data_IF_735603238874
#
_entry.id   IF_735603238874
#
_cell.length_a   1.000
_cell.length_b   1.000
_cell.length_c   1.000
_cell.angle_alpha   90.00
_cell.angle_beta   90.00
_cell.angle_gamma   90.00
#
_symmetry.space_group_name_H-M   'P 1'
#
loop_
_entity.id
_entity.type
_entity.pdbx_description
1 polymer ?
#
# COMPACT_ATOMS: atom_id res chain seq x y z
N UNK A 1 55.15 45.34 -84.21
CA UNK A 1 54.93 46.58 -84.76
C UNK A 1 54.15 46.66 -83.19
N UNK A 2 54.55 48.32 -82.24
CA UNK A 2 56.14 48.18 -81.84
C UNK A 2 55.47 48.62 -80.09
N UNK A 3 56.56 48.26 -79.16
CA UNK A 3 57.63 49.21 -78.13
C UNK A 3 56.85 48.85 -76.97
N UNK A 4 57.27 48.89 -75.21
CA UNK A 4 58.80 49.21 -75.18
C UNK A 4 58.24 48.72 -73.48
N UNK A 5 59.21 47.68 -73.12
CA UNK A 5 61.03 48.77 -72.10
C UNK A 5 60.51 49.26 -71.07
N UNK A 6 60.55 49.14 -69.65
CA UNK A 6 61.77 49.02 -69.01
C UNK A 6 61.81 48.17 -68.10
N UNK A 7 63.39 47.57 -67.55
CA UNK A 7 63.70 47.26 -66.39
C UNK A 7 63.97 48.13 -65.27
N UNK A 8 63.93 47.27 -64.11
CA UNK A 8 64.57 47.74 -63.13
C UNK A 8 64.79 46.81 -61.74
N UNK A 9 65.95 46.73 -61.63
CA UNK A 9 66.87 45.32 -60.51
C UNK A 9 66.84 46.38 -59.30
N UNK A 10 66.14 46.02 -58.12
CA UNK A 10 68.04 46.21 -57.01
C UNK A 10 67.48 44.83 -55.67
N UNK A 11 68.13 43.98 -54.99
CA UNK A 11 68.07 43.59 -54.04
C UNK A 11 67.72 44.38 -52.70
N UNK A 12 67.53 44.48 -51.54
CA UNK A 12 68.34 43.43 -50.33
C UNK A 12 67.91 43.10 -49.41
N UNK A 13 68.39 42.71 -48.24
CA UNK A 13 68.55 41.65 -47.38
C UNK A 13 67.67 41.94 -46.31
N UNK A 14 66.65 41.49 -45.64
CA UNK A 14 66.49 40.75 -44.49
C UNK A 14 66.63 41.56 -43.42
N UNK A 15 65.33 42.13 -42.20
CA UNK A 15 65.55 41.83 -41.25
C UNK A 15 64.29 41.30 -40.69
N UNK A 16 64.72 40.24 -39.48
CA UNK A 16 64.02 39.30 -38.70
C UNK A 16 63.35 40.99 -37.66
N UNK A 17 61.72 39.86 -37.34
CA UNK A 17 61.12 40.41 -36.48
C UNK A 17 59.89 39.14 -35.79
N UNK A 18 59.82 39.17 -34.67
CA UNK A 18 60.08 37.82 -33.61
C UNK A 18 58.25 37.76 -34.21
N UNK A 19 58.17 35.85 -33.97
CA UNK A 19 56.76 35.57 -34.30
C UNK A 19 55.93 34.95 -32.70
N UNK A 20 54.84 35.85 -32.01
CA UNK A 20 54.35 35.23 -31.16
C UNK A 20 52.87 35.02 -31.58
N UNK A 21 52.63 33.14 -31.77
CA UNK A 21 51.53 32.99 -31.67
C UNK A 21 50.16 33.03 -32.05
N UNK A 22 49.17 32.04 -32.85
CA UNK A 22 48.16 31.67 -33.67
C UNK A 22 46.80 32.18 -32.35
N UNK A 23 45.69 32.65 -32.85
CA UNK A 23 44.58 33.21 -32.48
C UNK A 23 43.61 31.98 -32.68
N UNK A 24 43.40 31.44 -31.64
CA UNK A 24 42.07 30.52 -31.36
C UNK A 24 40.76 30.63 -32.01
N UNK A 25 40.23 30.69 -33.41
CA UNK A 25 38.90 30.48 -33.43
C UNK A 25 37.68 30.14 -32.66
N UNK A 26 37.55 30.10 -31.63
CA UNK A 26 36.02 29.68 -30.67
C UNK A 26 35.14 29.73 -31.37
N UNK A 27 34.91 28.87 -31.81
CA UNK A 27 32.79 28.79 -32.80
C UNK A 27 32.18 28.59 -31.08
N UNK A 28 31.47 29.35 -30.42
CA UNK A 28 30.52 28.87 -29.25
C UNK A 28 29.01 28.26 -30.32
N UNK A 29 29.10 27.27 -30.08
CA UNK A 29 27.85 26.36 -30.02
C UNK A 29 26.88 26.25 -28.81
N UNK A 30 25.78 26.98 -29.11
CA UNK A 30 24.59 27.09 -28.11
C UNK A 30 24.18 25.84 -27.45
N UNK A 31 24.85 25.24 -26.51
CA UNK A 31 25.19 24.09 -25.24
C UNK A 31 24.01 24.29 -24.52
N UNK A 32 22.88 24.72 -24.89
CA UNK A 32 22.06 25.65 -23.40
C UNK A 32 20.70 24.94 -24.10
N UNK A 33 20.30 24.20 -25.41
CA UNK A 33 18.62 23.89 -25.66
C UNK A 33 18.33 22.23 -25.08
N UNK A 34 19.43 21.67 -25.58
CA UNK A 34 19.24 20.14 -25.50
C UNK A 34 18.84 19.31 -23.88
N UNK A 35 18.91 20.33 -22.39
CA UNK A 35 18.93 19.63 -21.19
C UNK A 35 17.83 19.67 -20.78
N UNK A 36 16.91 20.88 -21.04
CA UNK A 36 15.09 20.73 -21.01
C UNK A 36 14.46 19.65 -21.51
N UNK A 37 14.45 19.25 -22.59
CA UNK A 37 13.98 18.34 -23.60
C UNK A 37 14.05 16.84 -22.96
N UNK A 38 15.48 16.76 -22.29
CA UNK A 38 15.56 15.64 -22.00
C UNK A 38 15.00 14.94 -20.45
N UNK A 39 15.62 16.35 -19.61
CA UNK A 39 14.54 16.00 -18.25
C UNK A 39 12.92 15.84 -18.35
N UNK A 40 12.00 16.52 -19.73
CA UNK A 40 11.20 16.22 -19.56
C UNK A 40 10.33 14.94 -20.14
N UNK A 41 10.99 14.32 -20.93
CA UNK A 41 10.77 13.25 -21.81
C UNK A 41 11.00 12.03 -20.82
N UNK A 42 12.71 11.86 -19.98
CA UNK A 42 12.32 11.15 -19.04
C UNK A 42 11.30 10.91 -17.95
N UNK A 43 11.05 12.19 -17.29
CA UNK A 43 10.00 12.39 -16.29
C UNK A 43 8.95 11.49 -16.95
N UNK A 44 8.18 11.93 -18.34
CA UNK A 44 7.30 11.67 -19.21
C UNK A 44 7.28 10.08 -19.59
N UNK A 45 8.15 9.40 -19.56
CA UNK A 45 8.59 8.06 -19.83
C UNK A 45 8.43 7.03 -18.57
N UNK A 46 9.32 7.47 -17.66
CA UNK A 46 9.11 6.91 -15.96
C UNK A 46 7.56 7.19 -15.89
N UNK A 47 6.79 7.94 -15.94
CA UNK A 47 5.02 7.55 -15.94
C UNK A 47 4.23 6.42 -16.67
N UNK A 48 5.07 7.03 -17.75
CA UNK A 48 4.74 5.55 -18.98
C UNK A 48 5.31 4.15 -18.86
N UNK A 49 6.02 4.04 -18.19
CA UNK A 49 6.89 2.66 -17.71
C UNK A 49 6.24 1.96 -15.92
N UNK A 50 6.03 2.91 -15.51
CA UNK A 50 5.16 1.87 -14.14
C UNK A 50 4.15 0.89 -14.49
N UNK A 51 4.79 -0.39 -14.73
CA UNK A 51 3.75 -1.52 -14.80
C UNK A 51 2.64 -1.76 -13.15
N UNK A 52 1.69 -1.77 -13.48
CA UNK A 52 1.00 -2.23 -12.14
C UNK A 52 1.24 -4.06 -12.06
N UNK A 53 1.58 -4.13 -10.91
CA UNK A 53 1.47 -5.30 -10.47
C UNK A 53 0.38 -5.78 -10.34
N UNK A 54 0.51 -7.41 -11.16
CA UNK A 54 -0.59 -8.00 -11.67
C UNK A 54 -1.40 -8.70 -10.48
N UNK A 55 -0.32 -8.40 -9.26
CA UNK A 55 -0.69 -8.78 -7.64
C UNK A 55 -2.00 -7.88 -7.30
N UNK A 56 -2.92 -6.79 -7.90
CA UNK A 56 -3.93 -5.89 -7.64
C UNK A 56 -5.07 -6.55 -8.30
N UNK A 57 -4.74 -7.16 -9.95
CA UNK A 57 -5.85 -7.48 -10.36
C UNK A 57 -5.98 -9.18 -10.11
N UNK A 58 -5.03 -9.74 -9.69
CA UNK A 58 -5.39 -11.15 -9.10
C UNK A 58 -6.07 -11.41 -7.80
N UNK A 59 -6.14 -10.17 -6.85
CA UNK A 59 -6.44 -9.83 -5.52
C UNK A 59 -8.07 -9.42 -5.74
N UNK A 60 -8.59 -9.18 -6.62
CA UNK A 60 -9.79 -8.71 -6.67
C UNK A 60 -10.78 -9.82 -8.33
N UNK A 61 -10.54 -10.53 -8.36
CA UNK A 61 -10.79 -11.30 -9.58
C UNK A 61 -12.46 -11.17 -9.88
N UNK A 62 -13.63 -10.66 -9.00
CA UNK A 62 -14.70 -10.27 -9.05
C UNK A 62 -15.17 -8.94 -9.53
N UNK A 63 -13.92 -8.04 -9.25
CA UNK A 63 -14.33 -7.05 -9.62
C UNK A 63 -13.51 -6.17 -10.52
N UNK A 64 -12.58 -6.87 -10.79
CA UNK A 64 -11.40 -6.31 -12.32
C UNK A 64 -11.73 -6.99 -12.74
N UNK A 65 -12.05 -7.36 -14.30
CA UNK A 65 -11.40 -7.80 -15.29
C UNK A 65 -10.41 -7.41 -15.95
N UNK A 66 -9.97 -6.77 -15.76
CA UNK A 66 -8.26 -6.60 -16.72
C UNK A 66 -7.60 -5.33 -16.28
N UNK A 67 -6.54 -5.14 -17.12
CA UNK A 67 -5.96 -3.89 -17.34
C UNK A 67 -5.53 -3.60 -18.43
N UNK A 68 -5.64 -2.29 -19.11
CA UNK A 68 -4.48 -1.96 -20.49
C UNK A 68 -3.77 -0.87 -20.03
N UNK A 69 -2.37 -0.93 -21.26
CA UNK A 69 -2.13 0.63 -21.52
C UNK A 69 -2.66 1.38 -22.06
N UNK A 70 -2.44 3.12 -21.96
CA UNK A 70 -3.17 3.96 -22.58
C UNK A 70 -1.61 4.66 -22.57
N UNK A 71 -1.65 6.15 -23.93
CA UNK A 71 -0.99 6.87 -23.84
C UNK A 71 -0.66 7.79 -22.50
N UNK A 72 -1.70 7.60 -21.67
CA UNK A 72 -1.75 8.36 -20.43
C UNK A 72 -1.30 7.13 -19.20
N UNK A 73 -1.07 6.24 -19.02
CA UNK A 73 -0.84 5.25 -18.56
C UNK A 73 -1.48 4.12 -18.10
N UNK A 74 -1.44 3.33 -17.17
CA UNK A 74 -2.05 2.26 -17.11
C UNK A 74 -3.86 2.29 -16.28
N UNK A 75 -4.42 1.85 -16.89
CA UNK A 75 -6.06 1.78 -16.59
C UNK A 75 -6.43 0.03 -16.02
N UNK A 76 -7.16 -0.28 -15.31
CA UNK A 76 -8.08 -1.15 -14.64
C UNK A 76 -9.40 -0.46 -14.95
N UNK A 77 -9.70 -2.33 -15.92
CA UNK A 77 -11.03 -2.13 -16.03
C UNK A 77 -12.10 -2.94 -15.16
N UNK A 78 -13.15 -2.25 -14.70
CA UNK A 78 -13.43 -2.88 -13.65
C UNK A 78 -15.23 -3.62 -14.65
N UNK A 79 -15.62 -5.15 -13.72
CA UNK A 79 -16.45 -5.42 -14.46
C UNK A 79 -17.72 -4.69 -14.39
N UNK A 80 -18.19 -3.83 -13.39
CA UNK A 80 -19.40 -2.77 -13.37
C UNK A 80 -19.02 -1.93 -14.71
N UNK A 81 -17.98 -1.89 -15.32
CA UNK A 81 -17.82 -1.31 -16.64
C UNK A 81 -17.28 0.56 -16.34
N UNK A 82 -16.58 0.26 -14.51
CA UNK A 82 -15.64 1.66 -14.49
C UNK A 82 -14.27 1.36 -14.96
N UNK A 83 -13.66 2.62 -15.15
CA UNK A 83 -12.50 2.27 -15.23
C UNK A 83 -11.23 3.33 -14.59
N UNK A 84 -10.26 2.43 -13.80
CA UNK A 84 -9.51 3.38 -12.61
C UNK A 84 -8.19 3.44 -13.41
N UNK A 85 -7.75 4.96 -13.24
CA UNK A 85 -6.40 5.23 -13.53
C UNK A 85 -5.32 4.22 -12.45
N UNK A 86 -4.23 3.32 -12.54
CA UNK A 86 -3.18 3.51 -11.68
C UNK A 86 -2.61 4.18 -11.01
N UNK A 87 -1.91 5.35 -11.86
CA UNK A 87 -1.09 6.19 -11.35
C UNK A 87 -2.47 7.48 -12.14
N UNK A 88 -2.74 8.52 -11.14
CA UNK A 88 -3.27 9.94 -11.45
C UNK A 88 -2.15 11.09 -11.82
N UNK A 89 -1.28 10.91 -11.32
CA UNK A 89 -0.28 12.18 -11.76
C UNK A 89 -0.46 12.83 -10.61
N UNK A 90 -1.27 13.03 -9.78
CA UNK A 90 -1.69 13.88 -8.64
C UNK A 90 -0.60 14.58 -7.48
N UNK A 91 -0.13 15.49 -7.27
CA UNK A 91 0.82 15.51 -6.33
C UNK A 91 0.51 16.31 -5.28
N UNK A 92 0.05 15.11 -4.44
CA UNK A 92 -0.80 15.09 -3.26
C UNK A 92 0.32 15.20 -1.94
N UNK A 93 0.02 15.63 -0.61
CA UNK A 93 0.97 15.41 -0.01
C UNK A 93 -0.02 13.85 1.30
N UNK A 94 0.88 13.52 2.44
CA UNK A 94 0.17 12.34 3.15
C UNK A 94 -1.28 12.46 2.92
N UNK A 95 -1.73 13.28 3.84
CA UNK A 95 -3.29 13.85 4.30
C UNK A 95 -4.46 13.58 3.14
N UNK A 96 -4.20 14.44 2.27
CA UNK A 96 -4.52 14.18 0.96
C UNK A 96 -4.86 13.28 0.30
N UNK A 97 -3.56 12.08 0.32
CA UNK A 97 -3.21 11.09 0.28
C UNK A 97 -4.31 9.84 0.25
N UNK A 98 -4.91 10.19 1.61
CA UNK A 98 -5.48 9.05 3.13
C UNK A 98 -6.86 9.41 2.44
N UNK A 99 -7.31 10.50 1.87
CA UNK A 99 -8.83 11.27 1.35
C UNK A 99 -9.20 10.56 -0.28
N UNK A 100 -8.21 10.96 -0.93
CA UNK A 100 -7.84 10.16 -2.11
C UNK A 100 -6.71 9.40 -2.53
N UNK A 101 -6.53 8.27 -2.47
CA UNK A 101 -5.57 7.23 -3.08
C UNK A 101 -5.75 6.93 -4.38
N UNK A 102 -4.99 7.02 -5.88
CA UNK A 102 -4.44 6.16 -6.83
C UNK A 102 -4.41 4.93 -6.30
N UNK A 103 -3.81 3.73 -7.31
CA UNK A 103 -3.86 2.45 -6.92
C UNK A 103 -2.31 2.31 -6.68
N UNK A 104 -1.86 2.95 -7.30
CA UNK A 104 -0.31 3.25 -7.25
C UNK A 104 -0.01 3.75 -5.78
N UNK A 105 -0.73 4.72 -4.83
CA UNK A 105 -0.89 4.82 -3.65
C UNK A 105 -1.13 3.83 -2.82
N UNK A 106 -1.97 3.15 -3.49
CA UNK A 106 -2.48 2.12 -1.99
C UNK A 106 -1.45 1.22 -1.66
N UNK A 107 -0.25 0.81 -2.93
CA UNK A 107 0.77 -0.35 -2.76
C UNK A 107 1.89 0.62 -2.62
N UNK A 108 2.28 1.82 -2.46
CA UNK A 108 3.50 2.78 -2.52
C UNK A 108 4.33 2.53 -0.91
N UNK A 109 3.58 1.92 0.04
CA UNK A 109 3.98 1.04 1.08
C UNK A 109 3.91 0.06 1.19
N UNK A 110 5.12 -0.69 1.19
CA UNK A 110 5.21 -2.54 1.38
C UNK A 110 4.88 -2.64 2.60
N UNK A 111 3.81 -3.78 2.32
CA UNK A 111 3.13 -4.19 3.90
C UNK A 111 4.37 -5.56 3.95
N UNK A 112 4.87 -5.90 5.26
CA UNK A 112 5.98 -6.51 5.44
C UNK A 112 5.25 -7.48 6.27
N UNK A 113 4.72 -8.74 6.00
CA UNK A 113 4.04 -9.86 7.34
C UNK A 113 5.09 -10.34 8.53
N UNK A 114 4.70 -10.73 9.67
CA UNK A 114 5.25 -11.44 10.58
C UNK A 114 5.52 -9.90 11.62
N UNK A 115 6.44 -10.15 12.64
CA UNK A 115 6.56 -9.29 13.71
C UNK A 115 7.18 -8.02 13.13
N UNK A 116 6.92 -7.04 14.01
CA UNK A 116 7.15 -5.54 13.74
C UNK A 116 7.44 -4.78 14.67
N UNK A 117 8.58 -3.96 14.80
CA UNK A 117 9.10 -2.98 15.90
C UNK A 117 7.82 -1.62 16.02
N UNK A 118 7.50 -1.83 17.14
CA UNK A 118 6.37 -0.78 17.48
C UNK A 118 6.89 0.65 18.64
N UNK A 119 6.43 1.52 18.64
CA UNK A 119 5.75 2.61 17.51
C UNK A 119 6.00 2.40 16.04
N UNK A 120 5.47 2.60 15.40
CA UNK A 120 5.70 2.41 13.23
C UNK A 120 6.12 4.26 13.66
N UNK A 121 7.47 3.81 12.90
CA UNK A 121 8.16 5.39 12.44
C UNK A 121 7.38 6.53 11.53
N UNK A 122 7.31 7.60 11.98
CA UNK A 122 6.33 8.67 11.30
C UNK A 122 5.87 8.59 9.85
N UNK A 123 5.18 8.45 9.41
CA UNK A 123 4.95 8.50 8.06
C UNK A 123 4.32 7.34 7.20
N UNK A 124 4.68 5.76 8.49
CA UNK A 124 4.71 4.56 7.70
C UNK A 124 3.10 4.41 8.01
N UNK A 125 2.38 3.52 6.63
CA UNK A 125 1.10 3.51 6.72
C UNK A 125 0.82 2.58 5.97
N UNK A 126 1.85 1.44 5.72
CA UNK A 126 1.63 0.43 4.97
C UNK A 126 -0.25 -0.33 4.90
N UNK A 127 -0.50 -0.01 3.98
CA UNK A 127 -1.76 -0.54 3.26
C UNK A 127 -3.04 0.04 4.09
N UNK A 128 -2.50 1.42 4.79
CA UNK A 128 -3.31 2.12 5.18
C UNK A 128 -4.57 3.24 3.88
N UNK A 129 -3.74 3.09 3.40
CA UNK A 129 -4.38 3.72 2.26
C UNK A 129 -5.33 3.17 0.99
N UNK A 130 -6.73 3.72 0.71
CA UNK A 130 -7.50 2.86 0.09
C UNK A 130 -8.31 3.86 -0.86
N UNK A 131 -8.21 3.00 -1.69
CA UNK A 131 -8.86 3.52 -3.21
C UNK A 131 -10.26 3.20 -2.81
N UNK A 132 -11.57 4.28 -3.53
CA UNK A 132 -12.46 4.05 -2.57
C UNK A 132 -13.48 3.35 -3.92
N UNK A 133 -13.02 3.85 -4.90
CA UNK A 133 -13.68 3.19 -5.91
C UNK A 133 -13.47 2.05 -6.12
N UNK A 134 -12.18 1.68 -6.19
CA UNK A 134 -12.19 -0.15 -6.19
C UNK A 134 -12.97 -0.49 -5.31
N UNK A 135 -12.93 -0.31 -3.97
CA UNK A 135 -13.13 -0.55 -2.58
C UNK A 135 -15.45 -0.97 -3.04
N UNK A 136 -15.86 0.67 -3.58
CA UNK A 136 -16.91 0.09 -3.51
C UNK A 136 -17.55 -1.41 -4.96
N UNK A 137 -16.56 -0.68 -5.75
CA UNK A 137 -16.38 -1.93 -6.71
C UNK A 137 -16.44 -3.04 -6.53
N UNK A 138 -16.06 -3.40 -5.68
CA UNK A 138 -15.39 -5.15 -5.16
C UNK A 138 -16.33 -5.46 -4.30
N UNK A 139 -16.74 -4.19 -3.69
CA UNK A 139 -17.86 -4.84 -2.13
C UNK A 139 -18.99 -4.49 -1.86
N UNK A 140 -19.56 -3.13 -2.81
CA UNK A 140 -20.71 -2.86 -2.72
C UNK A 140 -20.81 -0.92 -2.39
N UNK A 141 -21.06 0.21 -3.36
CA UNK A 141 -21.23 1.51 -3.30
C UNK A 141 -22.24 2.07 -1.93
N UNK A 142 -22.71 1.23 -1.68
CA UNK A 142 -24.12 1.72 -0.68
C UNK A 142 -23.89 0.51 0.66
N UNK A 143 -24.76 0.84 1.39
CA UNK A 143 -25.64 0.20 2.81
C UNK A 143 -26.15 -1.02 2.17
N UNK A 144 -26.76 -0.92 1.76
CA UNK A 144 -28.20 -1.96 1.03
C UNK A 144 -27.35 -2.59 -0.01
N UNK A 145 -26.01 -2.28 -0.93
CA UNK A 145 -25.01 -3.32 -1.52
C UNK A 145 -24.26 -4.35 -0.48
N UNK A 146 -24.02 -3.88 -0.10
CA UNK A 146 -22.68 -4.06 0.86
C UNK A 146 -23.52 -5.50 1.80
N UNK A 147 -24.79 -4.93 2.40
CA UNK A 147 -25.43 -5.87 3.12
C UNK A 147 -25.83 -7.04 2.22
N UNK A 148 -26.09 -7.64 0.72
CA UNK A 148 -26.67 -8.10 0.17
C UNK A 148 -25.21 -8.66 0.00
N UNK A 149 -24.13 -8.56 0.05
CA UNK A 149 -22.85 -9.46 -0.16
C UNK A 149 -22.61 -9.81 1.27
N UNK A 150 -23.12 -9.58 2.44
CA UNK A 150 -22.97 -10.09 3.77
C UNK A 150 -23.27 -11.47 4.19
N UNK A 151 -22.29 -12.41 4.55
CA UNK A 151 -22.79 -13.61 4.56
C UNK A 151 -22.28 -13.82 6.51
N UNK A 152 -23.21 -14.66 6.97
CA UNK A 152 -22.81 -15.08 8.37
C UNK A 152 -21.26 -15.92 8.10
N UNK A 153 -20.43 -15.96 9.07
CA UNK A 153 -19.19 -16.58 8.61
C UNK A 153 -18.61 -17.05 10.80
N UNK A 154 -18.99 -18.02 11.11
CA UNK A 154 -18.74 -18.89 12.24
C UNK A 154 -16.90 -18.01 12.64
N UNK A 155 -16.74 -17.30 13.40
CA UNK A 155 -15.50 -16.77 14.01
C UNK A 155 -15.46 -17.04 15.61
N UNK A 156 -14.68 -18.42 15.42
CA UNK A 156 -14.92 -19.47 16.74
C UNK A 156 -15.95 -19.34 17.33
N UNK A 157 -16.99 -19.86 17.27
CA UNK A 157 -18.06 -19.97 17.76
C UNK A 157 -19.07 -18.76 17.79
N UNK A 158 -19.04 -17.17 17.25
CA UNK A 158 -19.15 -16.65 17.19
C UNK A 158 -19.76 -15.88 15.45
N UNK A 159 -20.57 -16.02 15.53
CA UNK A 159 -21.37 -15.34 14.06
C UNK A 159 -21.05 -14.08 13.96
N UNK A 160 -19.81 -13.66 12.59
CA UNK A 160 -19.98 -12.38 12.08
C UNK A 160 -19.96 -11.96 11.21
N UNK A 161 -21.16 -11.33 10.34
CA UNK A 161 -21.33 -10.81 9.20
C UNK A 161 -19.77 -9.97 8.17
N UNK A 162 -19.91 -10.65 7.31
CA UNK A 162 -18.71 -10.35 6.33
C UNK A 162 -18.83 -10.94 4.93
N UNK A 163 -18.07 -10.33 3.81
CA UNK A 163 -18.40 -9.48 2.36
C UNK A 163 -18.06 -10.98 1.80
N UNK A 164 -18.72 -11.76 1.13
CA UNK A 164 -18.76 -12.86 0.49
C UNK A 164 -17.81 -12.35 -1.31
N UNK A 165 -17.57 -11.46 -1.42
CA UNK A 165 -16.81 -10.98 -2.72
C UNK A 165 -15.72 -11.20 -2.52
N UNK A 166 -14.59 -11.42 -3.67
CA UNK A 166 -13.27 -11.07 -4.08
C UNK A 166 -13.10 -12.27 -2.72
N UNK A 167 -13.74 -13.03 -2.31
CA UNK A 167 -13.03 -14.18 -1.10
C UNK A 167 -12.64 -13.65 0.02
N UNK A 168 -13.24 -12.47 0.45
CA UNK A 168 -13.14 -11.79 2.08
C UNK A 168 -13.50 -12.74 2.81
N UNK A 169 -15.11 -13.26 3.18
CA UNK A 169 -15.76 -14.43 3.72
C UNK A 169 -14.98 -15.58 3.81
N UNK A 170 -14.61 -16.23 3.00
CA UNK A 170 -13.66 -17.58 2.88
C UNK A 170 -12.84 -16.90 3.44
N UNK A 171 -11.63 -16.35 3.56
CA UNK A 171 -10.39 -16.00 3.82
C UNK A 171 -10.36 -15.89 5.53
N UNK A 172 -11.75 -15.15 5.83
CA UNK A 172 -12.00 -15.18 7.40
C UNK A 172 -12.36 -16.19 8.04
N UNK A 173 -12.90 -17.49 6.91
CA UNK A 173 -13.25 -18.68 7.43
C UNK A 173 -12.11 -19.61 8.01
N UNK A 174 -10.96 -19.11 6.92
CA UNK A 174 -9.75 -20.21 6.98
C UNK A 174 -8.56 -19.69 7.99
N UNK A 175 -9.35 -18.29 8.31
CA UNK A 175 -8.38 -17.82 9.62
C UNK A 175 -8.96 -17.95 10.59
N UNK A 176 -10.39 -18.54 10.73
CA UNK A 176 -10.99 -18.86 12.44
C UNK A 176 -10.66 -20.58 12.12
N UNK A 177 -10.70 -20.54 11.40
CA UNK A 177 -10.30 -22.26 11.40
C UNK A 177 -8.71 -22.37 11.79
N UNK A 178 -7.84 -21.85 11.57
CA UNK A 178 -6.57 -21.64 11.78
C UNK A 178 -6.11 -21.34 13.39
N UNK A 179 -6.84 -20.17 13.66
CA UNK A 179 -7.21 -19.51 15.21
C UNK A 179 -7.65 -20.78 15.83
N UNK A 180 -8.57 -21.35 15.70
CA UNK A 180 -8.97 -22.34 16.37
C UNK A 180 -8.11 -23.53 16.52
N UNK A 181 -7.01 -24.19 15.74
CA UNK A 181 -6.16 -25.25 15.61
C UNK A 181 -5.01 -24.29 16.29
N UNK A 182 -4.90 -23.83 16.76
CA UNK A 182 -3.48 -22.83 17.29
C UNK A 182 -3.92 -22.65 18.69
N UNK A 183 -2.98 -23.44 19.70
CA UNK A 183 -3.27 -23.35 20.99
C UNK A 183 -3.11 -22.02 21.71
N UNK A 184 -2.34 -21.20 21.15
CA UNK A 184 -2.24 -19.60 21.78
C UNK A 184 -2.67 -18.51 21.21
N UNK A 185 -3.29 -19.00 19.56
CA UNK A 185 -4.44 -18.10 19.11
C UNK A 185 -5.64 -18.28 19.93
N UNK A 186 -6.15 -19.40 19.88
CA UNK A 186 -7.34 -19.99 20.53
C UNK A 186 -7.31 -19.51 21.63
N UNK A 187 -6.42 -19.34 22.36
CA UNK A 187 -6.75 -18.87 23.65
C UNK A 187 -6.76 -17.33 23.87
N UNK A 188 -6.19 -16.81 22.85
CA UNK A 188 -6.12 -15.09 22.59
C UNK A 188 -7.76 -14.81 22.25
N UNK A 189 -8.20 -15.82 21.23
CA UNK A 189 -9.78 -15.92 20.32
C UNK A 189 -10.81 -15.89 21.87
N UNK A 190 -10.58 -17.12 22.45
CA UNK A 190 -11.75 -16.97 23.74
C UNK A 190 -11.50 -15.96 24.74
N UNK A 191 -10.72 -15.43 24.66
CA UNK A 191 -10.33 -14.17 25.85
C UNK A 191 -11.11 -13.04 25.49
N UNK A 192 -10.95 -12.65 24.06
CA UNK A 192 -11.94 -11.79 23.52
C UNK A 192 -13.18 -12.08 22.97
N UNK A 193 -13.41 -13.30 22.73
CA UNK A 193 -14.49 -13.41 22.59
C UNK A 193 -15.57 -13.66 24.00
N UNK A 194 -15.19 -13.29 24.75
CA UNK A 194 -15.70 -12.88 26.17
C UNK A 194 -16.79 -11.94 26.21
N UNK A 195 -17.91 -12.14 26.44
CA UNK A 195 -18.98 -11.43 26.69
C UNK A 195 -18.87 -9.62 27.22
N UNK A 196 -18.15 -8.68 26.68
CA UNK A 196 -18.05 -7.23 27.53
C UNK A 196 -19.80 -7.36 28.76
N UNK A 197 -19.64 -6.53 29.54
CA UNK A 197 -20.54 -6.34 30.77
C UNK A 197 -20.89 -4.56 30.34
N UNK A 198 -21.66 -3.91 29.67
CA UNK A 198 -21.78 -2.36 29.76
C UNK A 198 -23.01 -2.29 30.53
N UNK A 199 -23.06 -1.18 31.40
CA UNK A 199 -23.56 -0.83 32.34
C UNK A 199 -24.55 0.05 31.34
N UNK A 200 -26.03 -0.22 30.73
CA UNK A 200 -26.42 1.27 30.49
C UNK A 200 -26.76 1.68 31.78
N UNK A 201 -26.92 2.88 31.52
CA UNK A 201 -28.21 3.91 32.40
C UNK A 201 -29.23 3.48 32.44
N UNK A 202 -30.05 2.76 33.83
CA UNK A 202 -31.63 2.33 33.04
C UNK A 202 -31.43 0.60 33.32
N UNK A 203 -29.96 -0.02 34.40
CA UNK A 203 -30.29 -0.92 35.13
C UNK A 203 -29.75 -2.26 34.61
N UNK A 204 -30.10 -2.34 33.03
CA UNK A 204 -29.63 -4.01 32.58
C UNK A 204 -28.30 -3.81 31.93
N UNK A 205 -27.66 -4.96 32.73
CA UNK A 205 -26.09 -5.03 32.17
C UNK A 205 -26.28 -5.52 30.10
N UNK A 206 -25.70 -4.42 29.54
CA UNK A 206 -25.97 -5.27 28.09
C UNK A 206 -24.70 -6.04 27.28
N UNK A 207 -24.75 -7.28 26.98
CA UNK A 207 -23.81 -7.96 26.85
C UNK A 207 -23.68 -7.73 25.21
N UNK A 208 -22.35 -7.19 24.97
CA UNK A 208 -21.66 -7.10 23.15
C UNK A 208 -20.31 -7.82 23.38
N UNK A 209 -20.31 -8.94 22.52
CA UNK A 209 -19.21 -9.19 22.54
C UNK A 209 -18.04 -8.26 21.83
N UNK A 210 -17.54 -8.78 21.96
CA UNK A 210 -15.81 -7.59 21.89
C UNK A 210 -15.15 -7.69 20.51
N UNK A 211 -15.95 -8.46 19.82
CA UNK A 211 -15.42 -8.55 18.33
C UNK A 211 -16.66 -7.73 17.41
N UNK A 212 -15.85 -7.37 16.45
CA UNK A 212 -17.35 -5.68 15.86
C UNK A 212 -16.72 -6.39 14.37
N UNK A 213 -17.39 -6.63 13.16
CA UNK A 213 -17.33 -6.58 11.73
C UNK A 213 -17.80 -5.37 10.87
N UNK A 214 -19.26 -5.93 10.84
CA UNK A 214 -19.46 -4.69 9.95
C UNK A 214 -20.55 -3.79 10.22
N UNK A 215 -20.53 -2.84 10.27
CA UNK A 215 -20.98 -1.16 10.83
C UNK A 215 -20.98 -0.24 9.87
N UNK A 216 -22.04 0.09 8.69
CA UNK A 216 -21.88 1.22 7.68
C UNK A 216 -21.51 2.60 8.68
N UNK A 217 -20.43 3.22 8.58
CA UNK A 217 -19.88 4.61 8.97
C UNK A 217 -18.87 4.88 8.32
N UNK A 218 -18.31 6.76 8.98
CA UNK A 218 -17.60 6.97 8.42
C UNK A 218 -16.33 7.04 9.31
N UNK A 219 -14.64 6.97 9.06
CA UNK A 219 -14.28 7.35 10.48
C UNK A 219 -14.44 8.29 11.29
N UNK A 220 -13.81 8.24 12.52
CA UNK A 220 -14.76 9.29 13.20
C UNK A 220 -13.58 10.57 12.98
N UNK A 221 -14.40 11.71 12.74
CA UNK A 221 -13.72 13.03 12.49
C UNK A 221 -13.30 12.93 10.87
N UNK A 222 -13.60 12.13 9.71
CA UNK A 222 -13.39 12.39 8.60
C UNK A 222 -14.66 11.80 7.57
N UNK A 223 -14.81 12.22 6.03
CA UNK A 223 -15.67 11.80 5.30
C UNK A 223 -15.51 10.15 4.76
N UNK A 224 -14.38 9.60 5.36
CA UNK A 224 -14.09 8.41 4.72
C UNK A 224 -14.82 7.37 4.97
N UNK A 225 -15.18 6.66 4.70
CA UNK A 225 -15.81 5.45 4.68
C UNK A 225 -14.77 4.16 5.40
N UNK A 226 -15.04 3.78 6.52
CA UNK A 226 -14.57 2.41 7.13
C UNK A 226 -13.84 1.54 6.37
N UNK A 227 -13.51 0.59 6.43
CA UNK A 227 -13.41 -1.00 6.10
C UNK A 227 -14.47 -1.72 6.82
N UNK A 228 -15.36 -1.47 8.06
CA UNK A 228 -16.34 -1.91 8.68
C UNK A 228 -17.45 -1.83 7.91
N UNK A 229 -17.38 -1.01 6.86
CA UNK A 229 -18.54 -0.37 5.54
C UNK A 229 -18.62 -1.18 4.84
N UNK A 230 -17.42 -1.65 4.52
CA UNK A 230 -17.60 -2.75 3.19
C UNK A 230 -17.64 -4.64 3.68
N UNK A 231 -17.67 -4.56 5.10
CA UNK A 231 -18.12 -5.80 5.81
C UNK A 231 -16.58 -7.09 5.55
N UNK A 232 -15.30 -5.90 5.44
CA UNK A 232 -14.31 -6.94 4.80
C UNK A 232 -13.08 -6.34 6.42
N UNK A 233 -13.64 -5.59 7.10
CA UNK A 233 -12.87 -5.53 8.80
C UNK A 233 -13.59 -6.60 9.84
N UNK A 234 -12.38 -6.50 11.00
CA UNK A 234 -12.45 -7.09 12.21
C UNK A 234 -11.53 -6.79 13.49
N UNK A 235 -12.67 -6.19 13.99
CA UNK A 235 -12.12 -5.74 15.26
C UNK A 235 -11.84 -6.71 16.55
N UNK A 236 -10.57 -7.33 17.06
CA UNK A 236 -10.45 -8.04 18.33
C UNK A 236 -10.20 -7.11 19.60
N UNK A 237 -11.27 -6.50 20.19
CA UNK A 237 -11.53 -6.06 21.62
C UNK A 237 -10.80 -6.32 22.69
N UNK A 238 -9.73 -7.06 23.29
CA UNK A 238 -9.52 -7.21 24.28
C UNK A 238 -9.98 -6.74 25.54
N UNK A 239 -10.65 -7.24 26.19
CA UNK A 239 -10.94 -6.42 27.53
C UNK A 239 -10.06 -6.46 28.27
N UNK A 240 -10.26 -5.22 29.73
CA UNK A 240 -9.28 -4.97 30.58
C UNK A 240 -8.36 -5.87 31.05
N UNK A 241 -7.65 -5.79 31.97
CA UNK A 241 -6.44 -5.01 31.67
C UNK A 241 -5.97 -3.94 30.75
N UNK A 242 -5.49 -4.95 29.93
CA UNK A 242 -5.22 -4.77 28.14
C UNK A 242 -5.85 -4.72 27.18
N UNK A 243 -6.41 -3.11 27.51
CA UNK A 243 -7.05 -3.14 25.54
C UNK A 243 -6.72 -2.75 24.84
N UNK A 244 -7.11 -3.01 23.69
CA UNK A 244 -6.48 -2.36 22.70
C UNK A 244 -6.05 -0.50 22.46
N UNK A 245 -4.91 -0.38 21.81
CA UNK A 245 -4.84 0.99 21.36
C UNK A 245 -5.06 2.28 20.38
N UNK A 246 -5.43 3.10 20.06
CA UNK A 246 -5.85 3.83 18.89
C UNK A 246 -5.09 4.70 19.31
N UNK A 247 -4.44 5.59 18.06
CA UNK A 247 -3.63 6.70 18.03
C UNK A 247 -4.42 7.71 18.52
N UNK A 248 -6.00 8.40 18.17
CA UNK A 248 -6.31 9.22 18.01
C UNK A 248 -6.75 9.46 19.73
N UNK A 249 -6.98 8.22 20.45
CA UNK A 249 -7.02 8.08 22.18
C UNK A 249 -6.10 8.62 22.44
N UNK A 250 -4.53 8.16 22.15
CA UNK A 250 -3.42 8.32 22.73
C UNK A 250 -3.14 9.69 22.27
N UNK A 251 -3.31 10.37 21.10
CA UNK A 251 -2.81 11.95 20.88
C UNK A 251 -4.15 12.94 21.83
N UNK A 252 -4.75 12.21 22.48
CA UNK A 252 -5.52 12.93 23.59
C UNK A 252 -5.45 12.67 24.56
N UNK A 253 -4.50 11.75 25.15
CA UNK A 253 -3.90 11.58 26.78
C UNK A 253 -4.90 10.57 26.81
N UNK A 254 -5.36 10.08 25.64
CA UNK A 254 -6.49 9.02 26.81
C UNK A 254 -6.22 7.50 26.81
N UNK A 255 -5.37 7.27 27.17
CA UNK A 255 -4.82 5.78 27.35
C UNK A 255 -4.82 5.01 27.75
N UNK A 256 -4.96 3.35 27.13
CA UNK A 256 -5.42 2.45 27.83
C UNK A 256 -4.91 2.15 29.48
N UNK A 257 -5.35 1.35 30.31
CA UNK A 257 -4.61 1.25 31.52
C UNK A 257 -3.40 0.28 31.34
N UNK A 258 -2.30 0.74 32.08
CA UNK A 258 -0.99 0.33 31.53
C UNK A 258 -0.34 0.59 30.38
N UNK A 259 -0.69 1.50 29.88
CA UNK A 259 0.03 2.28 28.68
C UNK A 259 0.27 3.38 29.06
N UNK A 260 1.58 3.87 29.42
CA UNK A 260 2.16 5.53 29.72
C UNK A 260 2.13 5.84 28.56
N UNK A 261 2.73 5.45 27.47
CA UNK A 261 2.89 6.33 26.47
C UNK A 261 3.35 5.44 24.91
N UNK A 262 3.09 5.88 23.71
CA UNK A 262 3.18 5.07 22.84
C UNK A 262 4.48 4.15 22.19
N UNK A 263 5.52 4.18 23.12
CA UNK A 263 6.80 2.94 23.65
C UNK A 263 5.98 1.98 23.91
N UNK A 264 4.88 1.99 24.65
CA UNK A 264 4.33 0.85 25.72
C UNK A 264 3.29 -0.13 24.74
N UNK A 265 3.60 0.46 23.27
CA UNK A 265 2.89 -0.40 22.02
C UNK A 265 2.92 -2.01 22.31
N UNK A 266 1.90 -2.86 22.73
CA UNK A 266 2.53 -4.18 22.79
C UNK A 266 1.31 -4.62 21.19
N UNK A 267 1.49 -5.41 20.89
CA UNK A 267 0.51 -6.17 19.67
C UNK A 267 -0.78 -6.81 20.59
N UNK A 268 -1.38 -7.22 19.92
CA UNK A 268 -2.79 -8.25 20.35
C UNK A 268 -1.98 -9.49 20.73
N UNK A 269 -1.51 -10.29 19.86
CA UNK A 269 -0.56 -11.49 19.74
C UNK A 269 -0.26 -11.79 18.47
N UNK A 270 1.17 -11.49 18.53
CA UNK A 270 1.76 -11.97 17.14
C UNK A 270 1.30 -12.83 16.47
N UNK A 271 1.02 -14.04 17.04
CA UNK A 271 0.80 -15.33 16.72
C UNK A 271 -0.82 -15.12 15.92
N UNK A 272 -2.13 -14.43 16.77
CA UNK A 272 -2.94 -13.87 16.02
C UNK A 272 -2.87 -13.27 14.85
N UNK A 273 -1.91 -12.45 14.80
CA UNK A 273 -1.53 -11.11 13.75
C UNK A 273 -1.35 -12.15 12.22
N UNK A 274 -0.10 -13.00 12.68
CA UNK A 274 0.43 -14.01 11.72
C UNK A 274 -0.21 -14.65 10.93
N UNK A 275 -1.32 -15.17 11.71
CA UNK A 275 -2.41 -16.53 11.09
C UNK A 275 -3.67 -15.68 9.99
N UNK A 276 -3.92 -14.10 10.75
CA UNK A 276 -4.46 -13.34 10.41
C UNK A 276 -3.90 -12.83 8.61
N UNK A 277 -2.76 -12.78 8.60
CA UNK A 277 -1.80 -12.07 7.58
C UNK A 277 -1.28 -13.14 6.00
N UNK A 278 -1.42 -14.59 7.00
CA UNK A 278 -1.44 -15.76 6.18
C UNK A 278 -2.50 -15.83 5.03
N UNK A 279 -3.65 -15.19 5.93
CA UNK A 279 -5.11 -15.22 5.29
C UNK A 279 -5.75 -14.16 4.24
N UNK A 280 -4.83 -13.06 4.11
CA UNK A 280 -5.02 -11.84 3.38
C UNK A 280 -5.08 -10.96 4.36
N UNK A 281 -5.38 -10.59 5.14
CA UNK A 281 -5.51 -10.14 6.18
C UNK A 281 -4.63 -8.94 6.42
N UNK A 282 -4.00 -7.49 6.88
CA UNK A 282 -3.67 -6.24 7.45
C UNK A 282 -3.93 -6.40 8.92
N UNK A 283 -3.10 -5.62 9.19
CA UNK A 283 -3.05 -5.27 10.89
C UNK A 283 -3.15 -3.99 11.10
N UNK A 284 -4.12 -3.44 11.81
CA UNK A 284 -4.24 -1.75 11.98
C UNK A 284 -2.91 -1.09 12.82
N UNK A 285 -2.12 -2.58 13.66
CA UNK A 285 -0.91 -1.97 14.59
C UNK A 285 0.09 -1.78 13.57
N UNK A 286 0.13 -1.99 12.50
CA UNK A 286 1.34 -1.87 11.69
C UNK A 286 1.43 0.02 11.12
N UNK A 287 0.32 0.64 11.75
CA UNK A 287 0.52 1.94 10.92
C UNK A 287 1.05 2.93 12.05
N UNK A 288 1.30 3.94 11.25
CA UNK A 288 2.05 5.15 12.62
C UNK A 288 0.75 5.47 13.30
N UNK A 289 -0.32 5.71 12.77
CA UNK A 289 -1.58 6.20 13.21
C UNK A 289 -2.20 4.53 13.41
N UNK A 290 -1.60 3.95 14.42
CA UNK A 290 -2.13 2.56 14.83
C UNK A 290 -4.05 2.86 15.58
N UNK A 291 -4.35 1.07 15.03
CA UNK A 291 -5.62 0.73 15.50
C UNK A 291 -5.20 -0.77 15.55
N UNK A 292 -4.73 -0.59 17.07
CA UNK A 292 -4.47 -2.46 17.45
C UNK A 292 -5.17 -3.80 17.65
N UNK A 293 -6.78 -3.30 17.74
CA UNK A 293 -7.86 -3.99 17.51
C UNK A 293 -7.92 -4.64 15.87
N UNK A 294 -7.32 -3.65 14.75
CA UNK A 294 -8.56 -3.49 13.88
C UNK A 294 -7.30 -4.43 12.95
N UNK A 295 -8.28 -5.70 12.02
CA UNK A 295 -7.92 -6.05 11.20
C UNK A 295 -8.57 -6.26 9.54
N UNK A 296 -8.10 -5.36 8.20
CA UNK A 296 -8.74 -5.76 7.05
C UNK A 296 -8.16 -6.55 6.19
N UNK A 297 -9.39 -7.44 5.34
CA UNK A 297 -9.02 -7.88 4.70
C UNK A 297 -8.26 -7.59 2.86
N UNK A 298 -7.02 -7.33 2.42
CA UNK A 298 -6.19 -6.27 1.97
C UNK A 298 -5.60 -7.38 0.88
N UNK A 299 -6.07 -8.42 0.13
CA UNK A 299 -5.79 -9.57 -0.61
C UNK A 299 -4.75 -8.70 -1.43
N UNK A 300 -4.32 -7.65 -2.23
CA UNK A 300 -3.19 -7.22 -3.29
C UNK A 300 -2.11 -7.02 -2.59
N UNK A 301 -1.86 -6.90 -0.84
CA UNK A 301 -0.52 -7.41 -0.26
C UNK A 301 0.46 -8.74 -0.20
N UNK A 302 -0.94 -9.50 -0.65
CA UNK A 302 -0.47 -10.94 -0.41
C UNK A 302 -0.86 -11.66 -1.62
N UNK A 303 -1.14 -11.18 -2.73
CA UNK A 303 -1.41 -11.91 -3.82
C UNK A 303 0.00 -12.89 -4.44
N UNK A 304 0.78 -12.13 -4.68
CA UNK A 304 2.32 -12.77 -5.10
C UNK A 304 2.61 -13.92 -4.02
N UNK A 305 2.01 -14.20 -2.93
CA UNK A 305 2.29 -15.34 -2.08
C UNK A 305 0.89 -16.70 -1.63
N UNK A 306 -0.54 -16.61 -2.77
CA UNK A 306 -0.75 -17.89 -2.76
C UNK A 306 0.53 -18.81 -3.40
N UNK A 307 0.28 -20.23 -2.45
CA UNK A 307 1.56 -21.31 -2.43
C UNK A 307 1.53 -21.62 -4.04
N UNK A 308 2.26 -21.85 -5.08
CA UNK A 308 2.90 -22.24 -6.30
C UNK A 308 2.07 -23.85 -5.31
N UNK A 309 1.65 -24.10 -5.77
CA UNK A 309 0.77 -25.64 -5.08
C UNK A 309 2.65 -26.50 -5.29
N UNK A 310 2.69 -27.01 -4.12
CA UNK A 310 4.13 -27.77 -3.80
C UNK A 310 4.61 -28.97 -4.46
N UNK A 311 5.37 -27.89 -5.61
CA UNK A 311 6.38 -29.18 -6.44
C UNK A 311 7.30 -29.80 -5.89
N UNK A 312 6.96 -30.93 -5.19
CA UNK A 312 7.75 -31.76 -4.37
C UNK A 312 8.88 -32.41 -5.64
N UNK A 313 9.59 -32.03 -5.46
CA UNK A 313 10.83 -32.27 -6.40
C UNK A 313 12.17 -31.58 -6.44
N UNK A 314 13.62 -31.68 -5.35
CA UNK A 314 14.60 -31.01 -5.71
C UNK A 314 15.35 -30.51 -4.89
N UNK A 315 15.39 -31.24 -3.94
CA UNK A 315 16.98 -31.05 -3.16
C UNK A 315 18.24 -31.65 -3.94
N UNK A 316 18.90 -30.71 -4.00
CA UNK A 316 20.39 -30.93 -4.78
C UNK A 316 20.31 -31.03 -6.17
N UNK A 317 21.12 -29.68 -6.35
CA UNK A 317 22.00 -29.12 -7.74
C UNK A 317 22.16 -27.55 -7.56
N UNK A 318 23.39 -26.94 -6.68
CA UNK A 318 24.19 -25.91 -7.08
C UNK A 318 24.97 -25.78 -6.32
N UNK A 319 25.81 -26.38 -5.61
CA UNK A 319 27.05 -26.24 -5.16
C UNK A 319 28.14 -27.24 -5.80
N UNK A 320 28.53 -26.37 -7.28
CA UNK A 320 29.82 -26.43 -8.20
C UNK A 320 29.64 -25.50 -9.34
N UNK A 321 29.89 -23.99 -8.70
CA UNK A 321 30.53 -23.29 -9.85
C UNK A 321 31.13 -22.03 -9.15
N UNK A 322 31.64 -21.78 -9.36
CA UNK A 322 32.84 -20.17 -8.31
C UNK A 322 33.62 -20.87 -7.63
N UNK A 323 34.88 -21.62 -7.92
CA UNK A 323 35.87 -20.88 -7.40
C UNK A 323 36.73 -20.72 -8.48
N UNK A 324 38.10 -20.32 -8.48
CA UNK A 324 38.60 -19.91 -9.72
C UNK A 324 39.18 -20.72 -10.40
#
# INVERSE_FOLDING_TARGET
MPIGWLQGRLLRAALLVKLKAPVVWRVFAPACVFSMWAAVLVSAWVFLTRTPPEDLWRAYPAAIEGFQQTPRGWLFLLRNGLEIPYCDGLNLNSDQRLEQSDLETVLSQAYVPGEASLPVGAGKEPGRFRNYDLLKAAYGATPDEVRRNLVTVDFCGLDVAFNVQNGAAAALRDAAAALSADPEAAAYVRLVAGKRLSAKRGGRLKRSPNISSWYWRNIAGTQRLSAHSFGIALDLNKPNPTRPAYWRWVSLGRFPRGFEDVTALEPVSWRVIDIFEKHGFIWGGKWHHFDTMHFEYRPEFFASRRPQQACEGGRQAHKEAWRP
#
